data_IF_087671296455
#
_entry.id   IF_087671296455
#
_cell.length_a   1.000
_cell.length_b   1.000
_cell.length_c   1.000
_cell.angle_alpha   90.00
_cell.angle_beta   90.00
_cell.angle_gamma   90.00
#
_symmetry.space_group_name_H-M   'P 1'
#
loop_
_entity.id
_entity.type
_entity.pdbx_description
1 polymer ?
#
# COMPACT_ATOMS: atom_id res chain seq x y z
N UNK A 1 44.02 47.46 32.36
CA UNK A 1 44.17 47.21 31.16
C UNK A 1 44.30 46.00 30.75
N UNK A 2 45.10 44.94 31.17
CA UNK A 2 45.72 43.33 30.95
C UNK A 2 44.20 42.42 31.46
N UNK A 3 43.71 42.61 31.93
CA UNK A 3 42.35 41.64 32.37
C UNK A 3 41.11 42.32 31.20
N UNK A 4 41.16 42.90 30.68
CA UNK A 4 39.71 43.14 29.51
C UNK A 4 40.51 42.70 28.44
N UNK A 5 41.73 42.99 28.07
CA UNK A 5 42.54 41.90 26.89
C UNK A 5 41.79 40.68 26.47
N UNK A 6 42.42 40.22 27.88
CA UNK A 6 41.97 38.31 28.17
C UNK A 6 40.83 38.00 27.96
N UNK A 7 39.97 39.32 28.65
CA UNK A 7 38.46 38.56 28.43
C UNK A 7 37.71 38.71 27.34
N UNK A 8 38.10 39.94 26.33
CA UNK A 8 38.26 40.08 25.13
C UNK A 8 38.59 38.90 23.93
N UNK A 9 39.45 38.41 24.47
CA UNK A 9 40.34 36.90 23.81
C UNK A 9 39.70 36.05 24.29
N UNK A 10 39.16 35.77 25.32
CA UNK A 10 38.76 34.56 25.92
C UNK A 10 37.23 34.80 24.89
N UNK A 11 36.25 35.68 25.16
CA UNK A 11 35.22 35.97 24.54
C UNK A 11 35.39 35.77 22.89
N UNK A 12 36.13 35.79 22.15
CA UNK A 12 36.69 35.87 20.56
C UNK A 12 36.67 34.46 20.42
N UNK A 13 37.42 33.58 21.04
CA UNK A 13 37.82 32.82 21.46
C UNK A 13 36.19 31.56 21.53
N UNK A 14 35.84 31.63 22.30
CA UNK A 14 33.87 31.12 22.43
C UNK A 14 33.40 31.09 21.47
N UNK A 15 33.61 32.44 21.06
CA UNK A 15 32.30 32.69 19.78
C UNK A 15 32.93 31.71 18.19
N UNK A 16 34.73 31.10 18.55
CA UNK A 16 35.09 30.43 17.43
C UNK A 16 34.27 29.02 17.75
N UNK A 17 34.61 28.56 18.62
CA UNK A 17 34.42 27.15 18.96
C UNK A 17 32.82 26.51 18.78
N UNK A 18 31.76 27.73 18.73
CA UNK A 18 30.58 27.85 18.19
C UNK A 18 29.62 27.61 16.86
N UNK A 19 31.03 27.63 16.29
CA UNK A 19 30.96 28.10 14.84
C UNK A 19 31.32 26.87 13.73
N UNK A 20 32.15 25.99 13.92
CA UNK A 20 32.25 25.03 12.88
C UNK A 20 32.13 23.64 13.33
N UNK A 21 30.79 23.19 13.49
CA UNK A 21 30.22 21.91 12.88
C UNK A 21 30.45 21.74 11.79
N UNK A 22 31.25 21.17 11.46
CA UNK A 22 32.23 21.56 9.76
C UNK A 22 30.69 20.46 8.75
N UNK A 23 30.18 20.88 7.97
CA UNK A 23 29.70 19.87 6.92
C UNK A 23 29.50 18.48 6.65
N UNK A 24 31.18 18.47 6.53
CA UNK A 24 31.45 16.46 6.71
C UNK A 24 31.21 16.41 8.13
N UNK A 25 31.33 16.49 9.46
CA UNK A 25 30.91 15.93 10.71
C UNK A 25 29.07 15.63 10.85
N UNK A 26 28.27 16.74 10.28
CA UNK A 26 26.81 17.01 9.89
C UNK A 26 26.55 15.41 9.23
N UNK A 27 27.51 15.28 8.17
CA UNK A 27 26.93 14.01 6.94
C UNK A 27 27.29 12.50 7.69
N UNK A 28 28.54 12.97 8.16
CA UNK A 28 28.69 11.53 9.61
C UNK A 28 27.56 11.46 10.29
N UNK A 29 27.08 12.51 10.93
CA UNK A 29 26.19 12.08 12.03
C UNK A 29 24.74 11.90 11.33
N UNK A 30 24.18 12.53 10.15
CA UNK A 30 23.34 11.95 9.51
C UNK A 30 23.35 10.40 9.36
N UNK A 31 24.17 9.77 8.51
CA UNK A 31 24.54 8.51 8.81
C UNK A 31 24.67 7.79 9.83
N UNK A 32 25.35 8.49 11.13
CA UNK A 32 24.92 7.31 12.00
C UNK A 32 23.71 7.53 12.61
N UNK A 33 22.48 8.40 12.06
CA UNK A 33 20.82 8.28 12.83
C UNK A 33 20.42 7.42 12.18
N UNK A 34 20.75 7.40 10.35
CA UNK A 34 19.83 6.68 9.66
C UNK A 34 20.22 4.78 10.03
N UNK A 35 21.74 4.95 10.09
CA UNK A 35 21.65 4.01 10.60
C UNK A 35 21.31 3.07 11.77
N UNK A 36 21.51 4.31 13.18
CA UNK A 36 20.14 3.89 13.93
C UNK A 36 18.84 4.10 14.12
N UNK A 37 17.90 4.19 12.84
CA UNK A 37 17.04 3.96 12.19
C UNK A 37 16.20 5.24 12.86
N UNK A 38 16.92 6.62 13.59
CA UNK A 38 16.59 7.81 13.52
C UNK A 38 16.35 8.81 12.79
N UNK A 39 14.57 8.44 12.05
CA UNK A 39 14.67 8.94 10.52
C UNK A 39 14.26 10.43 10.62
N UNK A 40 13.36 10.46 11.53
CA UNK A 40 13.30 12.24 12.19
C UNK A 40 14.21 13.21 12.16
N UNK A 41 14.84 12.63 13.19
CA UNK A 41 15.96 12.94 13.32
C UNK A 41 17.42 13.71 12.42
N UNK A 42 17.02 12.77 11.12
CA UNK A 42 18.03 12.67 10.45
C UNK A 42 17.57 13.56 9.22
N UNK A 43 15.81 13.36 9.23
CA UNK A 43 15.49 14.40 7.78
C UNK A 43 15.57 16.48 8.46
N UNK A 44 15.16 16.05 9.89
CA UNK A 44 15.89 17.42 9.94
C UNK A 44 17.18 18.18 9.89
N UNK A 45 18.36 17.15 9.98
CA UNK A 45 19.54 17.56 10.05
C UNK A 45 19.94 17.57 8.12
N UNK A 46 19.38 16.62 7.22
CA UNK A 46 19.06 16.64 5.70
C UNK A 46 18.46 17.94 5.19
N UNK A 47 17.54 18.49 6.19
CA UNK A 47 16.29 19.66 5.39
C UNK A 47 17.29 20.92 5.91
N UNK A 48 18.24 20.98 6.81
CA UNK A 48 18.71 21.94 6.93
C UNK A 48 19.86 22.12 6.35
N UNK A 49 20.35 21.10 5.60
CA UNK A 49 21.12 21.24 4.24
C UNK A 49 20.71 21.11 3.05
N UNK A 50 19.46 21.04 2.98
CA UNK A 50 18.90 21.54 1.82
C UNK A 50 19.10 23.07 1.31
N UNK A 51 19.41 22.85 -0.36
CA UNK A 51 19.88 24.55 -0.54
C UNK A 51 21.27 24.74 -0.20
N UNK A 52 21.87 24.48 0.78
CA UNK A 52 23.51 24.71 1.35
C UNK A 52 24.08 23.29 0.35
N UNK A 53 24.01 22.63 0.15
CA UNK A 53 24.88 21.35 -0.22
C UNK A 53 24.18 20.30 -1.32
N UNK A 54 24.35 20.53 -2.19
CA UNK A 54 23.66 19.67 -3.54
C UNK A 54 24.40 18.49 -3.56
N UNK A 55 24.46 17.26 -3.21
CA UNK A 55 24.96 15.78 -3.52
C UNK A 55 24.03 14.67 -3.14
N UNK A 56 24.29 13.55 -4.48
CA UNK A 56 23.33 12.67 -4.62
C UNK A 56 23.24 11.91 -3.18
N UNK A 57 24.66 11.75 -2.39
CA UNK A 57 24.39 11.14 -1.00
C UNK A 57 23.16 11.51 -0.35
N UNK A 58 23.31 13.08 -0.33
CA UNK A 58 21.91 13.83 0.35
C UNK A 58 20.69 13.36 -0.16
N UNK A 59 20.47 13.34 -1.07
CA UNK A 59 19.25 13.24 -1.62
C UNK A 59 18.62 11.92 -2.12
N UNK A 60 19.42 10.78 -1.78
CA UNK A 60 19.68 9.60 -1.18
C UNK A 60 19.35 8.98 -0.15
N UNK A 61 19.67 9.61 0.90
CA UNK A 61 19.71 9.47 2.90
C UNK A 61 18.40 10.45 2.97
N UNK A 62 18.45 11.11 2.21
CA UNK A 62 16.43 12.03 2.75
C UNK A 62 15.83 11.07 1.29
N UNK A 63 15.87 10.47 0.18
CA UNK A 63 14.83 9.76 -0.07
C UNK A 63 14.44 8.36 0.88
N UNK A 64 15.62 7.95 1.37
CA UNK A 64 15.41 6.43 2.43
C UNK A 64 14.97 6.85 3.89
N UNK A 65 15.53 7.95 4.29
CA UNK A 65 14.58 8.52 5.74
C UNK A 65 13.03 8.58 5.59
N UNK A 66 12.66 9.24 4.69
CA UNK A 66 11.01 9.77 3.73
C UNK A 66 10.43 8.30 3.87
N UNK A 67 11.07 7.48 3.14
CA UNK A 67 10.96 5.77 2.52
C UNK A 67 10.45 5.00 3.87
N UNK A 68 11.67 5.06 4.40
CA UNK A 68 11.43 4.13 6.09
C UNK A 68 10.12 5.55 6.91
N UNK A 69 10.20 6.04 6.73
CA UNK A 69 8.75 7.15 7.61
C UNK A 69 7.67 7.06 7.01
N UNK A 70 7.35 6.07 5.42
CA UNK A 70 6.38 6.11 4.70
C UNK A 70 5.72 7.78 4.34
N UNK A 71 6.56 8.26 4.18
CA UNK A 71 6.19 9.50 3.08
C UNK A 71 6.89 9.32 1.69
N UNK A 72 5.81 8.10 1.27
CA UNK A 72 6.53 7.59 -0.09
C UNK A 72 6.73 8.22 -1.63
N UNK A 73 5.90 9.35 -1.86
CA UNK A 73 5.84 10.78 -2.92
C UNK A 73 7.34 11.25 -2.54
N UNK A 74 7.10 12.25 -1.69
CA UNK A 74 8.44 13.21 -0.85
C UNK A 74 9.65 11.61 -1.40
N UNK A 75 9.59 10.57 -0.60
CA UNK A 75 10.84 9.91 -0.85
C UNK A 75 10.88 9.36 -2.50
N UNK A 76 10.07 9.44 -3.43
CA UNK A 76 10.18 9.30 -4.88
C UNK A 76 10.90 10.46 -5.46
N UNK A 77 10.67 11.76 -5.35
CA UNK A 77 10.78 13.01 -5.54
C UNK A 77 12.41 12.91 -4.92
N UNK A 78 12.69 12.91 -3.86
CA UNK A 78 14.49 13.05 -3.21
C UNK A 78 15.06 11.81 -4.42
N UNK A 79 14.69 10.62 -4.06
CA UNK A 79 14.81 9.90 -4.87
C UNK A 79 15.55 10.27 -6.77
N UNK A 80 14.50 10.39 -7.21
CA UNK A 80 14.81 11.46 -8.22
C UNK A 80 15.46 12.09 -8.52
N UNK A 81 15.93 12.85 -7.89
CA UNK A 81 17.38 14.16 -7.71
C UNK A 81 18.29 13.83 -7.96
N UNK A 82 18.79 11.89 -7.37
CA UNK A 82 19.88 11.37 -8.01
C UNK A 82 20.53 11.24 -9.08
N UNK A 83 21.56 11.83 -9.80
CA UNK A 83 21.90 11.79 -10.79
C UNK A 83 22.71 10.27 -11.15
N UNK A 84 22.60 10.60 -12.44
CA UNK A 84 22.82 8.92 -13.22
C UNK A 84 24.41 8.66 -12.90
N UNK A 85 25.19 9.38 -13.03
CA UNK A 85 26.83 9.01 -12.53
C UNK A 85 27.01 8.94 -10.90
N UNK A 86 25.80 9.03 -10.34
CA UNK A 86 26.03 8.44 -8.78
C UNK A 86 25.84 7.36 -8.45
N UNK A 87 26.84 6.13 -7.94
CA UNK A 87 26.52 5.06 -7.38
C UNK A 87 25.22 4.25 -6.53
N UNK A 88 24.41 4.98 -6.12
CA UNK A 88 23.07 5.44 -5.36
C UNK A 88 22.14 5.43 -6.99
N UNK A 89 22.22 5.96 -8.06
CA UNK A 89 21.51 6.21 -8.91
C UNK A 89 19.86 4.99 -8.68
N UNK A 90 20.66 4.14 -9.22
CA UNK A 90 19.89 2.71 -10.18
C UNK A 90 19.04 2.13 -8.85
N UNK A 91 19.59 2.15 -7.62
CA UNK A 91 18.64 2.07 -6.04
C UNK A 91 17.60 2.96 -5.85
N UNK A 92 18.13 4.33 -6.26
CA UNK A 92 16.95 4.87 -5.82
C UNK A 92 16.03 5.63 -7.24
N UNK A 93 16.65 5.10 -8.39
CA UNK A 93 15.34 5.34 -9.44
C UNK A 93 14.27 4.09 -8.84
N UNK A 94 14.94 2.82 -9.10
CA UNK A 94 13.71 1.71 -8.63
C UNK A 94 13.28 1.95 -6.88
N UNK A 95 13.04 2.88 -6.37
CA UNK A 95 12.76 2.44 -4.89
C UNK A 95 12.00 4.07 -5.47
N UNK A 96 12.20 4.80 -6.35
CA UNK A 96 11.00 5.96 -6.70
C UNK A 96 10.05 5.60 -7.40
N UNK A 97 10.65 4.61 -8.61
CA UNK A 97 9.59 3.92 -9.27
C UNK A 97 8.91 3.23 -8.24
N UNK A 98 9.51 2.28 -7.03
CA UNK A 98 8.11 1.38 -6.04
C UNK A 98 7.36 2.50 -4.91
N UNK A 99 7.79 3.81 -4.97
CA UNK A 99 6.87 4.67 -3.67
C UNK A 99 5.90 4.93 -4.71
N UNK A 100 6.37 5.69 -6.35
CA UNK A 100 5.15 5.83 -7.13
C UNK A 100 3.58 4.70 -6.99
N UNK A 101 4.73 3.56 -7.60
CA UNK A 101 3.47 2.00 -7.47
C UNK A 101 2.81 1.88 -6.26
N UNK A 102 3.15 2.05 -5.19
CA UNK A 102 2.76 1.86 -3.67
C UNK A 102 1.34 3.52 -3.67
N UNK A 103 1.77 4.07 -4.61
CA UNK A 103 1.02 5.64 -4.11
C UNK A 103 0.03 5.67 -4.84
N UNK A 104 -0.54 4.67 -6.25
CA UNK A 104 -0.87 4.63 -7.53
C UNK A 104 -0.77 5.39 -8.59
N UNK A 105 0.55 6.16 -8.23
CA UNK A 105 0.99 6.70 -9.46
C UNK A 105 1.91 5.69 -10.70
N UNK A 106 0.67 4.88 -11.28
CA UNK A 106 1.27 4.36 -12.21
C UNK A 106 2.31 4.65 -13.28
N UNK A 107 1.85 5.85 -13.94
CA UNK A 107 2.38 7.08 -14.64
C UNK A 107 3.93 7.40 -14.51
N UNK A 108 4.02 8.14 -13.16
CA UNK A 108 5.15 8.26 -12.66
C UNK A 108 6.10 6.92 -12.40
N UNK A 109 5.75 6.01 -11.87
CA UNK A 109 6.68 4.81 -12.24
C UNK A 109 6.91 4.68 -13.26
N UNK A 110 5.76 4.03 -14.24
CA UNK A 110 6.58 3.35 -15.37
C UNK A 110 7.49 4.48 -16.21
N UNK A 111 7.27 5.58 -15.70
CA UNK A 111 8.42 6.73 -16.41
C UNK A 111 9.53 6.92 -15.88
N UNK A 112 9.72 6.70 -14.76
CA UNK A 112 10.97 6.53 -14.03
C UNK A 112 11.50 5.20 -14.33
N UNK A 113 10.97 3.85 -14.37
CA UNK A 113 11.84 2.57 -15.27
C UNK A 113 11.62 3.12 -16.38
N UNK A 114 11.62 3.61 -17.24
CA UNK A 114 11.94 3.75 -18.65
C UNK A 114 13.10 4.18 -18.62
N UNK A 115 13.51 4.82 -18.00
CA UNK A 115 14.74 6.03 -17.93
C UNK A 115 15.71 5.24 -17.94
N UNK A 116 16.07 4.25 -16.97
CA UNK A 116 16.88 3.37 -16.48
C UNK A 116 17.21 2.59 -17.31
N UNK A 117 19.04 3.06 -17.45
CA UNK A 117 20.16 2.32 -18.18
C UNK A 117 20.06 0.55 -17.93
N UNK A 118 20.15 -0.07 -19.25
CA UNK A 118 20.22 -1.62 -18.88
C UNK A 118 20.98 -2.26 -18.92
N UNK A 119 22.02 -2.51 -17.45
CA UNK A 119 22.79 -3.73 -17.75
C UNK A 119 21.66 -5.11 -17.41
N UNK A 120 22.20 -6.03 -17.88
CA UNK A 120 21.21 -7.70 -18.07
C UNK A 120 20.38 -7.93 -16.92
N UNK A 121 21.21 -7.55 -15.36
CA UNK A 121 20.49 -7.79 -14.53
C UNK A 121 19.23 -6.75 -14.30
N UNK A 122 19.75 -5.31 -14.04
CA UNK A 122 18.74 -4.19 -13.99
C UNK A 122 17.29 -4.72 -14.67
N UNK A 123 17.99 -5.05 -16.31
CA UNK A 123 16.99 -5.13 -17.30
C UNK A 123 15.74 -6.27 -17.14
N UNK A 124 15.97 -7.25 -16.75
CA UNK A 124 15.27 -8.10 -15.72
C UNK A 124 14.40 -7.56 -14.46
N UNK A 125 15.08 -6.29 -13.31
CA UNK A 125 14.38 -6.17 -12.76
C UNK A 125 13.17 -5.21 -13.04
N UNK A 126 14.03 -4.41 -14.22
CA UNK A 126 12.97 -3.74 -14.61
C UNK A 126 11.85 -3.84 -15.16
N UNK A 127 11.72 -4.72 -16.02
CA UNK A 127 10.78 -5.88 -16.77
C UNK A 127 9.99 -6.13 -15.82
N UNK A 128 10.90 -7.06 -14.58
CA UNK A 128 9.35 -7.54 -13.97
C UNK A 128 8.58 -6.37 -12.68
N UNK A 129 9.41 -5.41 -12.26
CA UNK A 129 8.14 -4.15 -11.87
C UNK A 129 7.22 -3.45 -12.87
N UNK A 130 7.88 -3.54 -14.35
CA UNK A 130 7.07 -2.82 -14.94
C UNK A 130 5.36 -3.91 -15.33
N UNK A 131 6.08 -5.18 -15.31
CA UNK A 131 4.68 -6.30 -14.96
C UNK A 131 4.24 -6.48 -13.57
N UNK A 132 4.51 -5.89 -12.73
CA UNK A 132 3.65 -5.51 -11.85
C UNK A 132 2.89 -4.54 -11.71
N UNK A 133 3.51 -3.06 -12.32
CA UNK A 133 2.81 -2.69 -12.73
C UNK A 133 1.10 -2.61 -13.43
N UNK A 134 1.78 -3.17 -14.31
CA UNK A 134 0.42 -3.60 -15.19
C UNK A 134 -0.24 -4.37 -14.68
N UNK A 135 -0.21 -5.48 -14.26
CA UNK A 135 -1.01 -6.34 -13.19
C UNK A 135 -1.83 -5.63 -12.49
N UNK A 136 -1.32 -4.57 -11.37
CA UNK A 136 -2.03 -3.63 -10.36
C UNK A 136 -3.23 -2.88 -11.29
N UNK A 137 -2.83 -2.71 -12.46
CA UNK A 137 -3.57 -1.60 -13.36
C UNK A 137 -4.77 -2.53 -14.01
N UNK A 138 -4.78 -3.71 -13.77
CA UNK A 138 -5.85 -4.54 -14.48
C UNK A 138 -5.33 -4.73 -16.15
N UNK A 139 -4.28 -4.45 -16.36
CA UNK A 139 -3.84 -4.36 -17.91
C UNK A 139 -3.29 -5.55 -18.58
N UNK A 140 -3.79 -6.73 -18.15
CA UNK A 140 -3.25 -8.42 -18.93
C UNK A 140 -2.76 -8.57 -19.73
N UNK A 141 -3.16 -7.30 -20.90
CA UNK A 141 -2.65 -7.46 -22.39
C UNK A 141 -1.37 -7.07 -22.37
N UNK A 142 -0.49 -5.90 -21.47
CA UNK A 142 0.17 -5.37 -21.37
C UNK A 142 1.32 -6.30 -20.14
N UNK A 143 0.47 -6.89 -19.13
CA UNK A 143 1.40 -8.01 -18.43
C UNK A 143 2.06 -9.16 -19.02
N UNK A 144 0.91 -9.71 -19.87
CA UNK A 144 1.22 -11.49 -20.64
C UNK A 144 2.62 -10.78 -21.60
N UNK A 145 2.66 -9.38 -22.54
CA UNK A 145 3.61 -8.76 -23.05
C UNK A 145 5.23 -8.76 -22.79
N UNK A 146 5.25 -8.37 -21.06
CA UNK A 146 6.18 -7.77 -20.58
C UNK A 146 6.65 -8.80 -19.39
N UNK A 147 5.70 -9.74 -18.91
CA UNK A 147 6.21 -10.64 -17.76
C UNK A 147 7.54 -11.28 -18.72
N UNK A 148 8.48 -11.76 -17.69
CA UNK A 148 9.43 -12.63 -17.79
C UNK A 148 8.87 -13.95 -18.20
N UNK A 149 9.26 -14.63 -19.54
CA UNK A 149 9.43 -15.77 -20.07
C UNK A 149 10.94 -16.58 -20.73
N UNK A 150 11.65 -15.90 -19.59
CA UNK A 150 12.68 -16.77 -19.76
C UNK A 150 13.22 -17.91 -19.49
N UNK A 151 13.84 -18.45 -19.33
CA UNK A 151 14.35 -19.97 -18.86
C UNK A 151 15.58 -19.20 -17.84
N UNK A 152 16.34 -18.44 -18.40
CA UNK A 152 17.82 -18.02 -17.28
C UNK A 152 16.99 -16.64 -16.73
N UNK A 153 15.98 -17.05 -15.80
CA UNK A 153 15.97 -16.07 -14.59
C UNK A 153 16.49 -15.89 -13.86
N UNK A 154 16.98 -14.20 -13.10
CA UNK A 154 17.86 -13.79 -11.93
C UNK A 154 17.69 -14.97 -10.65
N UNK A 155 18.12 -15.48 -10.56
CA UNK A 155 17.96 -16.25 -9.35
C UNK A 155 17.36 -15.12 -7.53
N UNK A 156 17.60 -13.71 -7.80
CA UNK A 156 17.22 -12.88 -6.69
C UNK A 156 15.47 -13.00 -7.31
N UNK A 157 15.07 -13.23 -8.42
CA UNK A 157 14.08 -13.00 -9.04
C UNK A 157 12.87 -13.92 -9.51
N UNK A 158 13.58 -15.22 -9.05
CA UNK A 158 13.07 -16.61 -9.40
C UNK A 158 11.34 -16.89 -8.96
N UNK A 159 11.59 -16.68 -7.70
CA UNK A 159 10.60 -17.13 -6.91
C UNK A 159 9.27 -15.88 -7.07
N UNK A 160 9.63 -14.63 -7.10
CA UNK A 160 8.34 -13.25 -7.08
C UNK A 160 7.88 -13.50 -8.65
N UNK A 161 8.77 -13.87 -9.79
CA UNK A 161 8.12 -14.09 -10.67
C UNK A 161 7.26 -15.34 -11.16
N UNK A 162 7.54 -16.42 -9.99
CA UNK A 162 6.29 -17.66 -10.17
C UNK A 162 5.12 -16.80 -9.29
N UNK A 163 4.94 -16.17 -8.19
CA UNK A 163 4.29 -15.51 -7.47
C UNK A 163 3.29 -15.02 -8.49
N UNK A 164 4.13 -13.75 -9.17
CA UNK A 164 3.41 -13.06 -9.60
C UNK A 164 2.34 -12.89 -10.87
N UNK A 165 2.91 -14.60 -11.77
CA UNK A 165 2.32 -15.13 -12.52
C UNK A 165 1.23 -16.12 -11.97
N UNK A 166 1.41 -16.64 -10.62
CA UNK A 166 0.23 -16.84 -9.75
C UNK A 166 -0.83 -16.27 -9.38
N UNK A 167 -0.46 -14.47 -9.07
CA UNK A 167 -1.45 -13.56 -8.51
C UNK A 167 -2.08 -13.53 -10.03
N UNK A 168 -1.66 -13.67 -11.06
CA UNK A 168 -2.46 -13.01 -12.34
C UNK A 168 -3.24 -14.08 -12.89
N UNK A 169 -3.63 -15.52 -12.37
CA UNK A 169 -3.88 -16.57 -12.66
C UNK A 169 -4.93 -16.49 -11.62
N UNK A 170 -4.61 -16.15 -10.79
CA UNK A 170 -6.04 -15.99 -9.84
C UNK A 170 -6.62 -14.97 -9.46
N UNK A 171 -6.37 -13.49 -10.38
CA UNK A 171 -7.33 -12.79 -10.87
C UNK A 171 -7.98 -13.15 -11.78
N UNK A 172 -7.40 -13.31 -12.98
CA UNK A 172 -7.79 -14.00 -14.22
C UNK A 172 -9.07 -14.83 -13.76
N UNK A 173 -8.85 -16.00 -13.43
CA UNK A 173 -10.03 -17.12 -12.79
C UNK A 173 -10.89 -16.88 -11.90
N UNK A 174 -11.04 -15.27 -11.38
CA UNK A 174 -11.51 -15.00 -10.77
C UNK A 174 -13.08 -14.43 -11.28
N UNK A 175 -14.38 -15.36 -11.29
CA UNK A 175 -15.24 -14.33 -11.48
C UNK A 175 -16.29 -14.22 -9.94
N UNK A 176 -16.19 -11.93 -10.59
CA UNK A 176 -16.72 -11.51 -9.53
C UNK A 176 -18.08 -11.66 -9.22
N UNK A 177 -18.67 -12.05 -7.88
CA UNK A 177 -19.58 -11.90 -7.44
C UNK A 177 -21.15 -11.14 -7.72
N UNK A 178 -22.15 -11.50 -8.21
CA UNK A 178 -22.95 -10.84 -8.43
C UNK A 178 -23.56 -10.25 -7.49
N UNK A 179 -23.94 -8.83 -7.83
CA UNK A 179 -24.61 -8.23 -6.04
C UNK A 179 -26.37 -8.53 -5.97
N UNK A 180 -26.71 -8.35 -7.14
CA UNK A 180 -28.15 -8.61 -7.40
C UNK A 180 -28.64 -10.29 -7.04
N UNK A 181 -27.61 -11.06 -7.58
CA UNK A 181 -28.20 -12.65 -6.89
C UNK A 181 -28.25 -12.56 -5.94
N UNK A 182 -27.27 -12.00 -4.98
CA UNK A 182 -26.84 -12.05 -3.45
C UNK A 182 -28.57 -11.82 -3.17
N UNK A 183 -28.75 -10.27 -3.42
CA UNK A 183 -30.25 -9.56 -2.99
C UNK A 183 -31.49 -11.01 -3.30
N UNK A 184 -31.66 -11.69 -4.37
CA UNK A 184 -32.23 -12.02 -4.71
C UNK A 184 -32.41 -13.79 -3.98
N UNK A 185 -31.44 -14.62 -3.62
CA UNK A 185 -31.02 -15.31 -2.68
C UNK A 185 -31.39 -15.25 -1.21
N UNK A 186 -31.12 -13.88 -0.86
CA UNK A 186 -31.25 -13.33 0.31
C UNK A 186 -32.74 -13.70 0.71
N UNK A 187 -33.30 -12.38 -0.30
CA UNK A 187 -35.45 -12.30 -0.77
C UNK A 187 -35.96 -13.89 -0.60
N UNK A 188 -35.75 -15.45 -1.15
CA UNK A 188 -35.94 -16.28 -0.83
C UNK A 188 -35.32 -16.81 0.46
N UNK A 189 -34.53 -17.34 0.56
CA UNK A 189 -33.98 -17.77 1.83
C UNK A 189 -32.90 -16.46 2.83
N UNK A 190 -33.46 -15.91 3.52
CA UNK A 190 -32.97 -15.14 4.52
C UNK A 190 -31.34 -16.01 4.89
N UNK A 191 -30.29 -14.74 5.20
CA UNK A 191 -28.66 -14.88 5.08
C UNK A 191 -28.24 -15.87 4.02
N UNK A 192 -29.01 -16.47 2.90
CA UNK A 192 -28.10 -16.98 1.87
C UNK A 192 -27.28 -15.91 1.20
N UNK A 193 -27.64 -15.25 0.63
CA UNK A 193 -26.81 -13.68 -0.03
C UNK A 193 -24.97 -13.93 0.65
N UNK A 194 -25.20 -13.67 1.80
CA UNK A 194 -24.30 -13.77 2.72
C UNK A 194 -23.42 -14.80 2.96
N UNK A 195 -24.02 -15.55 3.05
CA UNK A 195 -23.15 -16.58 2.54
C UNK A 195 -22.60 -16.84 1.10
N UNK A 196 -23.59 -16.75 -0.05
CA UNK A 196 -22.43 -16.20 -1.19
C UNK A 196 -21.67 -15.61 -1.06
N UNK A 197 -21.74 -14.29 -0.91
CA UNK A 197 -20.38 -13.60 -0.13
C UNK A 197 -19.62 -14.50 0.19
N UNK A 198 -19.69 -15.23 1.19
CA UNK A 198 -18.65 -16.04 1.66
C UNK A 198 -18.25 -15.79 3.58
N UNK A 199 -19.24 -15.08 3.90
CA UNK A 199 -19.75 -14.56 4.94
C UNK A 199 -20.83 -15.29 6.02
N UNK A 200 -20.46 -16.07 6.06
CA UNK A 200 -21.40 -17.08 6.26
C UNK A 200 -21.87 -17.45 7.63
N UNK A 201 -20.91 -16.92 8.41
CA UNK A 201 -21.38 -16.63 10.25
C UNK A 201 -22.78 -15.05 10.03
N UNK A 202 -22.25 -14.24 9.34
CA UNK A 202 -23.36 -13.52 8.83
C UNK A 202 -24.52 -13.83 8.20
N UNK A 203 -24.77 -14.67 7.58
CA UNK A 203 -25.69 -15.14 7.22
C UNK A 203 -26.70 -15.77 7.71
N UNK A 204 -26.00 -16.73 8.69
CA UNK A 204 -26.64 -17.82 9.74
C UNK A 204 -27.52 -17.03 10.59
N UNK A 205 -26.38 -16.01 11.17
CA UNK A 205 -27.49 -15.15 12.02
C UNK A 205 -28.67 -14.47 11.14
N UNK A 206 -28.39 -13.76 9.93
CA UNK A 206 -29.58 -13.11 9.61
C UNK A 206 -30.60 -13.95 9.43
N UNK A 207 -30.45 -14.97 8.88
CA UNK A 207 -31.45 -16.33 9.04
C UNK A 207 -32.34 -16.11 10.58
N UNK A 208 -31.34 -16.83 11.56
CA UNK A 208 -32.17 -16.92 12.71
C UNK A 208 -33.03 -15.14 13.21
N UNK A 209 -32.49 -14.15 12.93
CA UNK A 209 -33.20 -12.96 13.14
C UNK A 209 -34.25 -13.22 12.49
N UNK A 210 -34.51 -13.15 10.99
CA UNK A 210 -35.47 -13.06 10.49
C UNK A 210 -36.39 -14.42 10.62
N UNK A 211 -36.14 -15.17 10.92
CA UNK A 211 -36.97 -16.39 10.91
C UNK A 211 -37.65 -16.52 12.36
N UNK A 212 -36.97 -15.88 13.49
CA UNK A 212 -37.18 -15.79 15.01
C UNK A 212 -38.46 -13.95 14.86
N UNK A 213 -38.01 -13.13 14.67
CA UNK A 213 -38.99 -12.22 13.83
C UNK A 213 -40.29 -12.41 13.72
N UNK A 214 -40.16 -12.93 12.15
CA UNK A 214 -41.34 -13.63 11.15
C UNK A 214 -42.59 -14.76 12.14
N UNK A 215 -41.82 -15.54 12.65
CA UNK A 215 -42.43 -16.78 13.58
C UNK A 215 -43.31 -16.08 14.96
N UNK A 216 -42.59 -14.99 15.51
CA UNK A 216 -43.06 -14.25 16.55
C UNK A 216 -44.64 -13.47 15.95
N UNK A 217 -44.17 -12.99 14.86
CA UNK A 217 -45.02 -12.20 14.21
C UNK A 217 -46.49 -12.83 13.23
N UNK A 218 -45.64 -13.92 12.57
CA UNK A 218 -47.14 -14.86 12.64
C UNK A 218 -48.23 -15.69 13.86
N UNK A 219 -47.14 -15.74 14.84
CA UNK A 219 -48.18 -16.53 15.72
C UNK A 219 -49.09 -15.13 16.52
N UNK A 220 -48.69 -13.94 16.49
CA UNK A 220 -49.45 -12.89 17.20
C UNK A 220 -50.43 -12.52 16.26
N UNK A 221 -50.43 -12.60 14.60
CA UNK A 221 -51.38 -12.65 13.53
C UNK A 221 -52.38 -13.61 13.53
N UNK A 222 -51.73 -14.60 13.69
CA UNK A 222 -52.92 -15.82 14.14
C UNK A 222 -54.11 -16.08 15.19
N UNK A 223 -53.22 -15.51 16.31
CA UNK A 223 -53.80 -15.19 17.59
C UNK A 223 -54.62 -13.67 17.73
N UNK A 224 -53.56 -12.82 17.45
CA UNK A 224 -54.68 -11.25 17.89
C UNK A 224 -54.98 -10.49 16.87
N UNK A 225 -54.85 -11.19 15.67
CA UNK A 225 -55.19 -10.87 14.35
C UNK A 225 -54.23 -9.12 14.20
N UNK A 226 -54.08 -8.84 13.29
CA UNK A 226 -53.82 -7.84 12.22
C UNK A 226 -53.84 -6.33 12.85
N UNK A 227 -54.86 -5.92 13.54
CA UNK A 227 -54.71 -4.71 13.59
C UNK A 227 -54.35 -4.65 15.23
N UNK A 228 -54.13 -5.52 15.89
CA UNK A 228 -53.12 -5.46 17.01
C UNK A 228 -52.12 -5.30 17.55
N UNK A 229 -51.55 -4.41 18.48
CA UNK A 229 -50.43 -3.95 18.44
C UNK A 229 -49.55 -4.31 18.50
N UNK A 230 -48.92 -5.68 18.87
CA UNK A 230 -47.94 -6.51 19.24
C UNK A 230 -47.48 -6.98 17.41
N UNK A 231 -48.98 -7.45 17.03
CA UNK A 231 -48.85 -7.95 15.70
C UNK A 231 -47.89 -6.70 14.68
N UNK A 232 -48.81 -5.49 14.69
CA UNK A 232 -48.11 -4.28 14.25
C UNK A 232 -45.81 -4.11 14.61
N UNK A 233 -46.30 -4.18 15.64
CA UNK A 233 -44.97 -4.01 16.46
C UNK A 233 -43.45 -5.07 16.08
N UNK A 234 -44.09 -6.30 16.18
CA UNK A 234 -43.21 -7.43 15.71
C UNK A 234 -43.33 -7.56 14.03
N UNK A 235 -44.22 -7.40 13.05
CA UNK A 235 -44.07 -7.14 11.69
C UNK A 235 -43.47 -6.42 11.06
N UNK A 236 -43.14 -4.98 12.04
CA UNK A 236 -42.59 -4.05 11.74
C UNK A 236 -41.40 -4.39 11.86
N UNK A 237 -40.84 -4.94 13.34
CA UNK A 237 -39.02 -5.14 13.24
C UNK A 237 -38.70 -6.55 12.30
N UNK A 238 -39.89 -7.11 11.67
CA UNK A 238 -39.60 -8.23 11.43
C UNK A 238 -39.57 -7.67 9.69
N UNK A 239 -40.13 -6.82 9.20
CA UNK A 239 -40.00 -6.37 8.24
C UNK A 239 -38.69 -5.62 8.17
N UNK A 240 -38.13 -4.59 8.99
CA UNK A 240 -36.69 -4.01 9.08
C UNK A 240 -35.75 -5.15 8.79
N UNK A 241 -36.06 -6.18 9.72
CA UNK A 241 -34.88 -6.95 9.55
C UNK A 241 -34.73 -7.47 8.41
N UNK A 242 -35.85 -8.19 7.11
CA UNK A 242 -35.89 -8.99 6.35
C UNK A 242 -35.20 -7.91 4.91
N UNK A 243 -36.17 -6.60 4.96
CA UNK A 243 -35.24 -5.74 4.15
C UNK A 243 -33.72 -5.35 4.22
N UNK A 244 -33.64 -5.27 5.68
CA UNK A 244 -31.99 -4.79 5.71
C UNK A 244 -31.06 -6.18 5.62
N UNK A 245 -31.54 -7.45 5.87
CA UNK A 245 -30.94 -8.79 4.92
C UNK A 245 -30.47 -8.82 3.81
N UNK A 246 -31.71 -8.44 2.80
CA UNK A 246 -31.28 -8.52 1.46
C UNK A 246 -30.60 -7.24 0.98
N UNK A 247 -30.77 -6.52 1.59
CA UNK A 247 -29.88 -5.20 1.12
C UNK A 247 -28.21 -5.23 1.66
N UNK A 248 -28.14 -6.08 2.72
CA UNK A 248 -27.05 -6.38 3.38
C UNK A 248 -25.89 -6.94 2.89
N UNK A 249 -27.09 -8.75 1.99
CA UNK A 249 -26.37 -9.18 1.50
C UNK A 249 -25.99 -9.00 0.26
N UNK A 250 -26.46 -7.69 -0.62
CA UNK A 250 -25.82 -6.89 -1.66
C UNK A 250 -24.51 -6.51 -1.37
N UNK A 251 -24.76 -5.73 0.00
CA UNK A 251 -23.47 -4.70 0.31
C UNK A 251 -22.18 -6.25 0.74
N UNK A 252 -22.35 -7.48 1.02
CA UNK A 252 -21.77 -7.91 1.44
C UNK A 252 -20.98 -8.78 0.70
N UNK A 253 -21.57 -9.01 -1.00
CA UNK A 253 -20.65 -9.29 -1.95
C UNK A 253 -20.12 -8.22 -2.27
N UNK A 254 -20.30 -6.75 -2.49
CA UNK A 254 -19.60 -5.61 -2.70
C UNK A 254 -17.88 -5.48 -2.19
N UNK A 255 -18.38 -5.70 -0.51
CA UNK A 255 -17.49 -6.24 0.25
C UNK A 255 -16.16 -7.00 0.06
N UNK A 256 -16.70 -8.05 -0.57
CA UNK A 256 -16.31 -9.29 -0.58
C UNK A 256 -15.38 -9.59 -1.73
N UNK A 257 -15.70 -8.50 -3.24
CA UNK A 257 -15.41 -8.32 -4.72
C UNK A 257 -14.18 -7.43 -4.08
N UNK A 258 -14.19 -5.84 -3.31
CA UNK A 258 -13.38 -5.15 -2.87
C UNK A 258 -12.10 -5.78 -1.98
N UNK A 259 -12.08 -6.54 -1.39
CA UNK A 259 -11.51 -7.11 -0.09
C UNK A 259 -10.35 -8.19 -1.14
N UNK A 260 -11.43 -8.83 -2.06
CA UNK A 260 -10.28 -9.89 -2.91
C UNK A 260 -9.15 -8.91 -4.10
N UNK A 261 -9.80 -7.73 -4.04
CA UNK A 261 -9.11 -6.83 -5.17
C UNK A 261 -8.25 -5.87 -4.70
N UNK A 262 -8.42 -5.52 -3.18
CA UNK A 262 -7.29 -4.80 -2.63
C UNK A 262 -6.30 -5.86 -1.84
N UNK A 263 -6.47 -7.49 -1.53
CA UNK A 263 -5.46 -8.00 -1.09
C UNK A 263 -4.91 -8.84 -1.95
N UNK A 264 -5.36 -8.65 -3.79
CA UNK A 264 -4.61 -8.79 -4.87
C UNK A 264 -3.47 -7.55 -4.78
N UNK A 265 -3.93 -6.65 -4.84
CA UNK A 265 -3.08 -5.73 -5.11
C UNK A 265 -2.00 -5.56 -4.03
N UNK A 266 -2.34 -5.88 -2.82
CA UNK A 266 -1.44 -5.70 -1.84
C UNK A 266 -0.17 -7.13 -1.60
N UNK A 267 -0.55 -7.66 -2.45
CA UNK A 267 0.28 -9.16 -2.60
C UNK A 267 1.01 -8.62 -4.33
N UNK A 268 0.51 -8.59 -5.12
CA UNK A 268 1.46 -7.36 -6.13
C UNK A 268 2.46 -6.60 -5.28
N UNK A 269 2.38 -5.73 -4.83
CA UNK A 269 2.89 -4.75 -4.04
C UNK A 269 4.28 -5.42 -3.39
N UNK A 270 4.28 -6.28 -2.51
CA UNK A 270 4.86 -7.32 -1.59
C UNK A 270 5.90 -8.10 -2.25
N UNK A 271 5.18 -8.47 -3.59
CA UNK A 271 6.40 -9.32 -4.44
C UNK A 271 7.25 -8.39 -5.69
N UNK A 272 6.65 -7.15 -5.88
CA UNK A 272 7.82 -6.10 -6.62
C UNK A 272 8.71 -5.49 -5.70
N UNK A 273 8.60 -5.64 -4.42
CA UNK A 273 9.38 -4.96 -3.69
C UNK A 273 10.63 -5.84 -3.18
N UNK A 274 10.17 -7.23 -3.37
CA UNK A 274 11.22 -8.02 -2.27
C UNK A 274 12.23 -7.62 -3.19
N UNK A 275 12.37 -7.87 -4.34
CA UNK A 275 13.43 -8.40 -5.19
C UNK A 275 14.37 -6.88 -5.27
N UNK A 276 13.89 -5.87 -5.10
CA UNK A 276 14.54 -4.65 -4.62
C UNK A 276 15.41 -4.57 -3.69
N UNK A 277 14.97 -5.38 -2.47
CA UNK A 277 15.69 -5.76 -1.18
C UNK A 277 16.85 -6.40 -1.45
N UNK A 278 16.59 -7.89 -2.45
CA UNK A 278 17.87 -8.51 -2.56
C UNK A 278 18.98 -8.40 -3.57
N UNK A 279 18.52 -7.09 -4.68
CA UNK A 279 19.41 -7.14 -5.52
C UNK A 279 20.32 -5.45 -5.00
N UNK A 280 20.05 -4.77 -4.32
CA UNK A 280 20.56 -3.61 -3.78
C UNK A 280 20.93 -3.78 -2.08
N UNK A 281 21.01 -5.06 -1.24
CA UNK A 281 21.33 -5.01 -0.67
C UNK A 281 21.81 -6.16 0.06
#
# INVERSE_FOLDING_TARGET
MKKIIIASFFCLLSLNLLAQYSQKQRFEFIHHLIKSNDFDEALIELDYLDGKTQSDSLYYMKGWALYSLKQLNSSAESFQKVKEESTFYHKSQFFAAYNYTHTKNYKSAKDVLKRIELTPKLKQLKQFEYSGIALLERDFETYENRRIKSEAILPALQTEVVNLNKLHSTIMNRKPKKMWLAGLMSAIIPGSGKMYAGKTGEGIASMLMVASTGLVTWENHRKLGIKNFKTILFGSIFTVFYVGNIYGSVFSVKISNEEFNHEMDQKILFNIHIPLRNIFN
#
